data_IF_498743118292
#
_entry.id   IF_498743118292
#
_cell.length_a   1.000
_cell.length_b   1.000
_cell.length_c   1.000
_cell.angle_alpha   90.00
_cell.angle_beta   90.00
_cell.angle_gamma   90.00
#
_symmetry.space_group_name_H-M   'P 1'
#
loop_
_entity.id
_entity.type
_entity.pdbx_description
1 polymer ?
#
# COMPACT_ATOMS: atom_id res chain seq x y z
N UNK A 1 69.51 -27.21 -2.66
CA UNK A 1 69.44 -25.49 -2.35
C UNK A 1 67.80 -25.36 -2.09
N UNK A 2 68.13 -25.48 -0.87
CA UNK A 2 66.47 -24.51 -0.58
C UNK A 2 65.63 -26.18 0.39
N UNK A 3 64.96 -26.04 1.64
CA UNK A 3 65.01 -26.96 2.36
C UNK A 3 63.08 -26.94 2.91
N UNK A 4 62.90 -28.07 3.24
CA UNK A 4 61.27 -28.03 3.60
C UNK A 4 60.98 -27.59 5.06
N UNK A 5 59.86 -28.04 5.04
CA UNK A 5 59.22 -27.85 6.54
C UNK A 5 58.77 -26.82 7.11
N UNK A 6 57.46 -26.33 8.00
CA UNK A 6 56.19 -27.46 8.02
C UNK A 6 55.46 -26.40 9.06
N UNK A 7 54.42 -27.21 8.78
CA UNK A 7 52.81 -27.13 9.76
C UNK A 7 53.11 -26.34 11.01
N UNK A 8 52.29 -25.72 11.48
CA UNK A 8 51.52 -25.40 12.58
C UNK A 8 50.60 -24.04 13.09
N UNK A 9 49.46 -24.43 13.37
CA UNK A 9 48.07 -23.88 14.29
C UNK A 9 47.94 -22.20 14.29
N UNK A 10 47.00 -22.20 13.72
CA UNK A 10 46.24 -20.45 14.12
C UNK A 10 45.62 -20.42 15.83
N UNK A 11 45.61 -19.48 16.57
CA UNK A 11 45.43 -19.22 17.80
C UNK A 11 45.55 -17.33 17.66
N UNK A 12 44.47 -17.12 17.54
CA UNK A 12 44.69 -15.25 17.57
C UNK A 12 43.76 -14.89 18.46
N UNK A 13 44.28 -14.25 19.51
CA UNK A 13 43.66 -13.66 20.78
C UNK A 13 43.31 -11.92 20.03
N UNK A 14 42.16 -11.56 20.25
CA UNK A 14 41.59 -10.59 20.33
C UNK A 14 42.42 -9.51 21.32
N UNK A 15 43.17 -8.74 21.17
CA UNK A 15 43.46 -7.29 21.74
C UNK A 15 42.40 -6.02 21.42
N UNK A 16 41.81 -5.60 21.91
CA UNK A 16 41.28 -4.35 21.70
C UNK A 16 41.73 -3.38 22.17
N UNK A 17 41.71 -1.84 21.08
CA UNK A 17 42.48 -0.89 21.81
C UNK A 17 41.73 0.35 22.95
N UNK A 18 41.68 0.18 23.67
CA UNK A 18 41.46 1.48 24.61
C UNK A 18 42.43 2.85 23.74
N UNK A 19 41.31 3.63 23.44
CA UNK A 19 41.77 5.64 23.60
C UNK A 19 40.81 6.19 24.64
N UNK A 20 41.90 7.25 25.08
CA UNK A 20 41.54 8.00 25.90
C UNK A 20 41.47 9.59 25.32
N UNK A 21 41.03 10.62 25.55
CA UNK A 21 40.89 11.87 25.30
C UNK A 21 39.84 12.79 26.20
N UNK A 22 40.23 13.57 27.23
CA UNK A 22 39.59 14.75 27.43
C UNK A 22 38.14 15.04 27.24
N UNK A 23 37.41 15.54 28.30
CA UNK A 23 37.64 16.36 29.28
C UNK A 23 36.66 17.75 29.65
N UNK A 24 35.78 17.32 30.69
CA UNK A 24 34.41 18.98 30.72
C UNK A 24 33.68 18.70 31.20
N UNK A 25 33.24 18.72 32.47
CA UNK A 25 32.06 19.16 33.24
C UNK A 25 31.37 20.44 33.20
N UNK A 26 30.18 20.29 32.14
CA UNK A 26 29.64 21.37 32.41
C UNK A 26 27.97 20.86 31.79
N UNK A 27 26.88 20.97 32.92
CA UNK A 27 25.88 20.62 32.88
C UNK A 27 24.74 20.19 31.56
N UNK A 28 24.06 19.52 31.60
CA UNK A 28 22.92 19.18 30.64
C UNK A 28 23.06 19.12 28.97
N UNK A 29 23.66 18.11 28.14
CA UNK A 29 22.87 16.70 27.57
C UNK A 29 22.25 17.35 26.76
N UNK A 30 21.71 17.12 25.29
CA UNK A 30 22.75 15.96 24.40
C UNK A 30 22.27 17.04 23.31
N UNK A 31 23.43 17.04 22.08
CA UNK A 31 23.08 17.29 20.64
C UNK A 31 23.57 16.66 20.18
N UNK A 32 24.01 15.25 20.43
CA UNK A 32 23.73 14.18 19.12
C UNK A 32 23.56 12.89 20.22
N UNK A 33 21.80 12.94 20.33
CA UNK A 33 21.75 11.31 20.06
C UNK A 33 20.90 11.03 18.73
N UNK A 34 21.39 10.05 18.33
CA UNK A 34 20.96 10.07 16.90
C UNK A 34 19.50 9.42 16.93
N UNK A 35 18.82 9.22 15.53
CA UNK A 35 17.35 9.05 15.51
C UNK A 35 16.83 7.95 15.71
N UNK A 36 15.74 7.71 16.18
CA UNK A 36 14.46 6.55 17.06
C UNK A 36 15.55 5.58 15.80
N UNK A 37 15.22 5.69 14.14
CA UNK A 37 15.18 5.01 13.44
C UNK A 37 16.55 4.66 12.79
N UNK A 38 17.62 4.54 13.19
CA UNK A 38 18.62 3.99 12.36
C UNK A 38 18.67 3.13 11.40
N UNK A 39 18.91 3.82 9.93
CA UNK A 39 18.54 2.46 8.36
C UNK A 39 19.73 1.49 8.75
N UNK A 40 19.28 -0.04 9.15
CA UNK A 40 19.87 -0.78 8.51
C UNK A 40 20.80 -0.72 7.34
N UNK A 41 22.48 -1.00 7.72
CA UNK A 41 22.76 -1.48 6.44
C UNK A 41 22.02 -2.78 5.32
N UNK A 42 22.24 -1.95 4.38
CA UNK A 42 21.49 -2.96 3.00
C UNK A 42 22.22 -4.85 3.32
N UNK A 43 21.82 -5.38 2.84
CA UNK A 43 22.79 -7.07 3.62
C UNK A 43 23.12 -7.51 1.97
N UNK A 44 24.47 -8.03 2.06
CA UNK A 44 24.81 -8.89 0.70
C UNK A 44 23.87 -9.52 0.21
N UNK A 45 23.95 -9.16 -1.31
CA UNK A 45 23.09 -10.15 -2.13
C UNK A 45 23.14 -9.62 -3.42
N UNK A 46 21.92 -10.13 -4.20
CA UNK A 46 21.32 -9.52 -5.89
C UNK A 46 20.75 -8.05 -5.35
N UNK A 47 20.78 -7.15 -6.45
CA UNK A 47 20.28 -5.82 -5.76
C UNK A 47 18.73 -6.14 -6.36
N UNK A 48 18.32 -5.33 -5.49
CA UNK A 48 16.93 -4.92 -6.35
C UNK A 48 16.31 -4.54 -7.77
N UNK A 49 16.04 -5.50 -8.23
CA UNK A 49 15.22 -4.95 -9.94
C UNK A 49 14.27 -5.68 -9.86
N UNK A 50 13.17 -4.61 -10.40
CA UNK A 50 12.05 -5.36 -10.65
C UNK A 50 11.90 -6.18 -11.94
N UNK A 51 11.12 -6.59 -11.21
CA UNK A 51 10.71 -8.24 -12.40
C UNK A 51 11.74 -9.46 -12.20
N UNK A 52 13.08 -8.68 -11.44
CA UNK A 52 13.96 -9.60 -11.59
C UNK A 52 14.09 -10.62 -9.65
N UNK A 53 12.92 -10.77 -9.09
CA UNK A 53 12.73 -11.68 -7.89
C UNK A 53 12.77 -13.56 -8.15
N UNK A 54 12.21 -13.65 -7.16
CA UNK A 54 12.52 -15.53 -7.34
C UNK A 54 11.10 -15.62 -6.57
N UNK A 55 10.46 -15.06 -5.88
CA UNK A 55 9.43 -15.23 -5.43
C UNK A 55 8.44 -13.99 -4.95
N UNK A 56 6.70 -13.96 -5.50
CA UNK A 56 6.25 -13.17 -5.86
C UNK A 56 4.82 -13.55 -4.67
N UNK A 57 4.68 -12.08 -4.65
CA UNK A 57 2.96 -11.96 -3.60
C UNK A 57 2.29 -10.97 -3.40
N UNK A 58 0.72 -11.26 -3.62
CA UNK A 58 0.24 -9.61 -3.24
C UNK A 58 -0.49 -9.58 -1.98
N UNK A 59 -0.85 -8.57 -1.68
CA UNK A 59 -1.61 -8.57 -0.55
C UNK A 59 -2.92 -8.70 -0.72
N UNK A 60 -3.63 -9.75 -0.13
CA UNK A 60 -4.74 -10.43 -0.22
C UNK A 60 -5.97 -9.76 1.36
N UNK A 61 -5.01 -9.58 2.25
CA UNK A 61 -6.12 -9.14 3.40
C UNK A 61 -4.86 -7.33 3.82
N UNK A 62 -5.51 -6.90 4.42
CA UNK A 62 -4.91 -5.44 4.86
C UNK A 62 -5.89 -4.70 6.18
N UNK A 63 -5.99 -4.30 6.75
CA UNK A 63 -6.58 -3.80 7.98
C UNK A 63 -5.41 -2.86 9.02
N UNK A 64 -6.11 -1.81 9.75
CA UNK A 64 -4.87 -1.23 11.28
C UNK A 64 -5.37 -2.00 11.81
N UNK A 65 -4.15 -3.10 12.67
CA UNK A 65 -4.12 -3.85 14.01
C UNK A 65 -5.05 -3.18 15.18
N UNK A 66 -4.96 -3.83 16.10
CA UNK A 66 -5.65 -3.95 17.21
C UNK A 66 -3.82 -2.85 18.26
N UNK A 67 -4.73 -2.47 19.55
CA UNK A 67 -4.00 -1.99 20.39
C UNK A 67 -3.37 -2.77 21.21
N UNK A 68 -3.26 -4.18 20.71
CA UNK A 68 -2.17 -5.09 21.34
C UNK A 68 -1.29 -5.32 20.08
N UNK A 69 -1.39 -5.17 18.74
CA UNK A 69 -0.52 -5.46 18.05
C UNK A 69 0.41 -4.29 17.63
N UNK A 70 1.71 -4.41 17.11
CA UNK A 70 2.34 -3.42 16.85
C UNK A 70 4.54 -3.85 16.81
N UNK A 71 4.68 -2.72 16.79
CA UNK A 71 6.12 -3.11 17.60
C UNK A 71 6.35 -2.22 18.31
N UNK A 72 7.41 -2.39 19.57
CA UNK A 72 7.44 -1.51 20.41
C UNK A 72 8.75 -0.55 19.98
N UNK A 73 8.23 0.35 19.34
CA UNK A 73 9.01 1.52 18.72
C UNK A 73 10.21 2.00 19.33
N UNK A 74 9.47 2.30 20.79
CA UNK A 74 10.15 3.68 21.43
C UNK A 74 10.63 2.68 22.51
N UNK A 75 10.86 2.03 22.68
CA UNK A 75 11.77 0.48 23.69
C UNK A 75 10.70 0.68 24.78
N UNK A 76 9.82 1.15 24.95
CA UNK A 76 9.37 1.03 26.68
C UNK A 76 8.66 -0.22 26.85
N UNK A 77 8.40 -1.15 25.76
CA UNK A 77 8.31 -2.75 26.32
C UNK A 77 6.47 -2.95 25.83
N UNK A 78 6.07 -1.84 25.69
CA UNK A 78 4.71 -2.06 24.89
C UNK A 78 4.59 -1.87 23.86
N UNK A 79 3.58 -2.48 23.01
CA UNK A 79 3.56 -2.02 21.25
C UNK A 79 3.06 -0.82 21.29
N UNK A 80 3.44 -0.34 20.04
CA UNK A 80 3.50 1.34 19.69
C UNK A 80 1.99 1.05 18.48
N UNK A 81 0.83 1.34 18.40
CA UNK A 81 -0.43 1.25 17.69
C UNK A 81 -1.32 2.78 17.62
N UNK A 82 -1.17 3.72 17.76
CA UNK A 82 -2.18 4.38 18.04
C UNK A 82 -3.18 4.59 17.60
N UNK A 83 -3.11 4.46 16.13
CA UNK A 83 -4.34 4.67 14.85
C UNK A 83 -5.35 3.12 14.89
N UNK A 84 -4.72 2.41 15.92
CA UNK A 84 -5.89 1.21 16.46
C UNK A 84 -7.17 2.06 16.63
N UNK A 85 -6.92 3.06 17.56
CA UNK A 85 -8.39 3.64 18.01
C UNK A 85 -9.42 4.03 16.36
N UNK A 86 -8.83 4.16 15.40
CA UNK A 86 -10.09 3.97 14.49
C UNK A 86 -10.17 3.09 12.99
N UNK A 87 -9.43 1.72 14.42
CA UNK A 87 -9.43 0.39 13.11
C UNK A 87 -11.24 0.16 12.86
N UNK A 88 -12.19 0.17 13.86
CA UNK A 88 -13.36 -0.08 13.63
C UNK A 88 -13.67 1.07 12.73
N UNK A 89 -13.58 1.83 12.17
CA UNK A 89 -14.10 3.34 10.92
C UNK A 89 -13.63 2.77 9.77
N UNK A 90 -11.99 2.73 9.81
CA UNK A 90 -11.06 2.22 8.80
C UNK A 90 -11.42 0.71 8.26
N UNK A 91 -11.60 0.01 8.70
CA UNK A 91 -11.60 -1.37 8.26
C UNK A 91 -12.52 -2.01 7.05
N UNK A 92 -13.62 -1.48 6.85
CA UNK A 92 -14.73 -1.43 5.73
C UNK A 92 -14.23 -1.19 4.78
N UNK A 93 -13.80 0.47 4.59
CA UNK A 93 -13.54 1.19 3.56
C UNK A 93 -12.17 0.37 2.81
N UNK A 94 -11.63 0.06 3.70
CA UNK A 94 -9.92 -1.10 3.32
C UNK A 94 -10.33 -2.31 2.73
N UNK A 95 -11.49 -2.84 3.65
CA UNK A 95 -12.05 -4.31 3.10
C UNK A 95 -12.46 -4.29 1.82
N UNK A 96 -13.94 -3.36 0.96
CA UNK A 96 -14.02 -2.35 0.34
C UNK A 96 -13.07 -2.50 -0.90
N UNK A 97 -11.90 -1.93 -0.74
CA UNK A 97 -11.34 -1.15 -1.54
C UNK A 97 -10.29 -2.13 -2.09
N UNK A 98 -10.01 -3.62 -1.46
CA UNK A 98 -9.51 -4.78 -1.88
C UNK A 98 -10.38 -5.65 -2.69
N UNK A 99 -12.04 -6.04 -1.63
CA UNK A 99 -12.92 -6.22 -2.79
C UNK A 99 -13.31 -5.90 -4.28
N UNK A 100 -13.03 -4.68 -4.29
CA UNK A 100 -13.24 -4.09 -5.63
C UNK A 100 -11.88 -4.09 -6.23
N UNK A 101 -10.88 -4.61 -6.26
CA UNK A 101 -9.09 -4.64 -6.71
C UNK A 101 -9.03 -3.13 -6.74
N UNK A 102 -9.33 -1.93 -5.79
CA UNK A 102 -8.94 -0.80 -6.17
C UNK A 102 -7.45 -0.95 -5.18
N UNK A 103 -7.14 -1.80 -4.34
CA UNK A 103 -6.15 -1.77 -3.64
C UNK A 103 -4.83 -2.71 -4.07
N UNK A 104 -4.42 -3.24 -4.71
CA UNK A 104 -3.97 -3.91 -4.68
C UNK A 104 -2.03 -3.50 -5.10
N UNK A 105 -1.48 -4.38 -3.75
CA UNK A 105 0.54 -3.89 -2.92
C UNK A 105 0.44 -5.59 -3.44
N UNK A 106 1.90 -5.61 -4.95
CA UNK A 106 2.04 -6.95 -5.06
C UNK A 106 4.00 -6.46 -4.33
N UNK A 107 3.93 -7.71 -3.80
CA UNK A 107 5.44 -8.00 -3.32
C UNK A 107 6.37 -8.99 -4.10
N UNK A 108 7.32 -8.59 -4.14
CA UNK A 108 8.84 -9.42 -5.15
C UNK A 108 9.97 -9.24 -3.96
N UNK A 109 10.35 -10.81 -3.97
CA UNK A 109 11.56 -11.43 -3.17
C UNK A 109 13.00 -11.53 -3.74
N UNK A 110 14.06 -11.02 -3.72
CA UNK A 110 15.19 -10.88 -4.24
C UNK A 110 16.11 -11.91 -2.49
N UNK A 111 16.81 -12.44 -3.29
CA UNK A 111 18.01 -13.26 -2.84
C UNK A 111 17.48 -14.54 -2.03
N UNK A 112 16.04 -14.69 -2.40
CA UNK A 112 15.02 -16.03 -2.01
C UNK A 112 14.63 -17.45 -3.11
N UNK A 113 16.05 -17.41 -3.51
CA UNK A 113 15.55 -18.98 -4.65
C UNK A 113 14.79 -20.39 -3.90
N UNK A 114 15.25 -20.03 -2.82
CA UNK A 114 14.20 -21.28 -2.32
C UNK A 114 13.70 -20.85 -0.87
N UNK A 115 12.26 -21.04 -0.73
CA UNK A 115 11.75 -20.54 0.75
C UNK A 115 12.30 -21.33 1.80
N UNK A 116 12.94 -20.78 2.69
CA UNK A 116 13.77 -21.33 3.90
C UNK A 116 14.31 -20.22 4.71
N UNK A 117 15.25 -20.41 5.58
CA UNK A 117 15.89 -19.36 6.49
C UNK A 117 17.21 -18.92 5.90
N UNK A 118 16.80 -17.73 5.84
CA UNK A 118 18.00 -16.95 5.14
C UNK A 118 18.22 -15.46 6.09
N UNK A 119 19.86 -15.50 6.00
CA UNK A 119 20.09 -13.72 6.74
C UNK A 119 20.21 -13.05 6.29
N UNK A 120 19.91 -13.02 4.66
CA UNK A 120 19.89 -11.56 3.65
C UNK A 120 18.40 -12.02 2.51
N UNK A 121 17.72 -11.83 3.25
CA UNK A 121 16.32 -11.16 2.20
C UNK A 121 15.72 -9.86 1.82
N UNK A 122 15.82 -9.40 0.53
CA UNK A 122 15.25 -7.94 0.51
C UNK A 122 13.92 -8.28 -0.13
N UNK A 123 13.08 -7.61 -0.55
CA UNK A 123 11.89 -7.37 -1.21
C UNK A 123 11.36 -5.79 -1.55
N UNK A 124 10.61 -5.49 -2.64
CA UNK A 124 9.85 -4.45 -3.17
C UNK A 124 8.65 -4.84 -2.97
N UNK A 125 7.94 -3.63 -2.59
CA UNK A 125 6.34 -3.67 -2.94
C UNK A 125 6.28 -2.18 -3.68
N UNK A 126 4.60 -2.81 -4.66
CA UNK A 126 4.24 -2.37 -5.40
C UNK A 126 3.17 -1.95 -5.61
N UNK A 127 2.45 -0.67 -6.26
CA UNK A 127 0.87 -0.20 -6.74
C UNK A 127 0.82 -2.16 -7.93
N UNK A 128 -0.56 -2.52 -7.77
CA UNK A 128 -0.94 -3.17 -8.91
C UNK A 128 -1.95 -2.62 -9.62
N UNK A 129 -2.01 -3.16 -10.54
CA UNK A 129 -3.11 -3.13 -11.94
C UNK A 129 -3.55 -3.89 -12.19
N UNK A 130 -5.07 -4.19 -11.81
CA UNK A 130 -5.99 -5.65 -12.45
C UNK A 130 -6.92 -5.69 -12.75
N UNK A 131 -7.69 -3.68 -12.77
CA UNK A 131 -8.48 -3.33 -13.91
C UNK A 131 -7.83 -2.44 -15.02
N UNK A 132 -8.47 -2.85 -15.97
CA UNK A 132 -8.16 -2.48 -17.84
C UNK A 132 -8.67 -1.75 -18.15
N UNK A 133 -8.38 -0.85 -18.72
CA UNK A 133 -9.38 0.20 -19.87
C UNK A 133 -8.97 -0.11 -21.35
N UNK A 134 -8.42 -1.38 -21.73
CA UNK A 134 -7.37 -1.74 -23.22
C UNK A 134 -8.14 -0.85 -24.24
N UNK A 135 -9.39 -0.51 -24.18
CA UNK A 135 -9.76 -0.08 -25.80
C UNK A 135 -10.02 1.53 -25.53
N UNK A 136 -9.67 1.64 -24.08
CA UNK A 136 -9.80 3.33 -23.62
C UNK A 136 -11.27 3.95 -23.82
N UNK A 137 -12.12 3.76 -23.64
CA UNK A 137 -13.60 3.62 -23.89
C UNK A 137 -13.64 4.41 -22.18
N UNK A 138 -13.56 4.16 -21.30
CA UNK A 138 -13.46 4.87 -19.86
C UNK A 138 -14.11 4.10 -18.54
N UNK A 139 -14.35 2.33 -19.20
CA UNK A 139 -14.77 1.80 -18.76
C UNK A 139 -13.99 0.52 -18.03
N UNK A 140 -13.85 -0.10 -17.32
CA UNK A 140 -12.86 -1.05 -17.08
C UNK A 140 -13.09 -2.56 -16.47
N UNK A 141 -11.96 -3.30 -17.18
CA UNK A 141 -12.44 -4.80 -16.26
C UNK A 141 -12.77 -5.19 -15.08
N UNK A 142 -13.41 -6.48 -14.48
CA UNK A 142 -13.33 -6.81 -13.10
C UNK A 142 -14.14 -5.90 -12.34
N UNK A 143 -14.73 -4.92 -12.66
CA UNK A 143 -15.70 -4.10 -11.85
C UNK A 143 -17.61 -4.45 -12.46
N UNK A 144 -18.29 -4.29 -11.39
CA UNK A 144 -19.87 -4.26 -11.55
C UNK A 144 -20.40 -3.15 -12.64
N UNK A 145 -20.92 -3.36 -13.42
CA UNK A 145 -20.72 -2.46 -14.54
C UNK A 145 -19.90 -1.24 -15.50
N UNK A 146 -18.77 -2.73 -15.51
CA UNK A 146 -17.69 -2.43 -16.45
C UNK A 146 -17.82 -3.33 -17.78
N UNK A 147 -16.94 -3.15 -18.69
CA UNK A 147 -16.80 -3.92 -20.05
C UNK A 147 -16.78 -5.71 -19.57
N UNK A 148 -18.11 -5.64 -20.85
CA UNK A 148 -17.81 -7.42 -21.26
C UNK A 148 -17.11 -7.78 -22.30
N UNK A 149 -16.32 -6.63 -23.41
CA UNK A 149 -15.46 -7.16 -23.92
C UNK A 149 -13.77 -5.73 -23.91
N UNK A 150 -13.38 -5.85 -23.22
CA UNK A 150 -12.96 -4.60 -22.56
C UNK A 150 -11.53 -4.55 -24.09
N UNK A 151 -11.45 -5.08 -25.17
CA UNK A 151 -10.40 -5.29 -26.09
C UNK A 151 -11.22 -4.64 -27.30
N UNK A 152 -12.85 -3.64 -26.90
CA UNK A 152 -13.92 -3.13 -28.30
C UNK A 152 -14.62 -2.00 -27.55
N UNK A 153 -14.14 -1.04 -27.86
CA UNK A 153 -14.43 0.04 -27.71
C UNK A 153 -16.27 0.90 -27.70
N UNK A 154 -16.50 -0.44 -28.25
CA UNK A 154 -18.21 -0.12 -28.83
C UNK A 154 -18.96 -1.61 -27.43
N UNK A 155 -18.14 -1.80 -26.48
CA UNK A 155 -18.72 -3.26 -26.10
C UNK A 155 -18.87 -3.08 -24.58
N UNK A 156 -19.57 -2.05 -24.41
CA UNK A 156 -19.87 -1.54 -22.83
C UNK A 156 -21.49 -1.42 -22.02
N UNK A 157 -21.64 -1.30 -21.27
CA UNK A 157 -22.72 -1.02 -20.06
C UNK A 157 -23.85 0.23 -21.28
N UNK A 158 -25.10 -0.83 -21.71
CA UNK A 158 -25.88 0.59 -21.58
C UNK A 158 -25.81 0.94 -23.64
N UNK A 159 -24.29 0.13 -24.42
CA UNK A 159 -24.57 0.59 -25.78
C UNK A 159 -25.69 0.05 -26.58
N UNK A 160 -25.45 0.28 -27.98
CA UNK A 160 -26.09 0.35 -28.55
C UNK A 160 -25.87 -1.29 -29.27
N UNK A 161 -26.75 -2.11 -29.58
CA UNK A 161 -26.65 -3.46 -29.92
C UNK A 161 -25.70 -2.95 -31.38
N UNK A 162 -25.05 -3.74 -32.25
CA UNK A 162 -24.40 -3.62 -33.85
C UNK A 162 -25.29 -4.57 -34.42
N UNK A 163 -25.87 -4.46 -35.32
CA UNK A 163 -27.29 -5.45 -35.86
C UNK A 163 -26.39 -6.73 -36.66
N UNK A 164 -26.38 -8.09 -36.81
CA UNK A 164 -25.72 -8.92 -36.82
C UNK A 164 -23.94 -9.25 -36.82
N UNK A 165 -23.27 -8.93 -35.99
CA UNK A 165 -22.12 -9.09 -35.96
C UNK A 165 -21.88 -10.12 -34.99
N UNK A 166 -22.90 -10.40 -34.29
CA UNK A 166 -23.04 -11.56 -32.97
C UNK A 166 -22.42 -11.88 -31.43
N UNK A 167 -22.06 -10.48 -30.97
CA UNK A 167 -21.71 -10.10 -30.06
C UNK A 167 -22.52 -9.49 -29.11
N UNK A 168 -22.21 -8.84 -28.05
CA UNK A 168 -23.22 -8.49 -27.00
C UNK A 168 -21.79 -7.20 -27.00
N UNK A 169 -22.87 -6.12 -26.97
CA UNK A 169 -22.21 -5.10 -27.29
C UNK A 169 -22.87 -4.09 -25.95
N UNK A 170 -24.04 -4.27 -25.56
CA UNK A 170 -24.49 -3.63 -24.14
C UNK A 170 -24.24 -3.89 -22.72
N UNK A 171 -23.53 -5.01 -22.72
CA UNK A 171 -23.01 -5.40 -21.69
C UNK A 171 -24.36 -6.68 -21.04
N UNK A 172 -24.97 -6.58 -21.71
CA UNK A 172 -26.47 -7.08 -20.80
C UNK A 172 -26.81 -8.73 -20.94
N UNK A 173 -25.32 -9.87 -21.59
CA UNK A 173 -25.61 -11.07 -21.31
C UNK A 173 -25.84 -11.67 -22.34
N UNK A 174 -26.63 -11.16 -23.70
CA UNK A 174 -27.56 -11.37 -24.57
C UNK A 174 -26.63 -10.52 -26.20
N UNK A 175 -26.55 -11.54 -26.89
CA UNK A 175 -25.85 -10.79 -28.25
C UNK A 175 -26.73 -10.60 -29.27
N UNK A 176 -27.02 -9.04 -30.11
CA UNK A 176 -28.09 -9.43 -31.33
C UNK A 176 -29.41 -9.65 -31.42
N UNK A 177 -29.80 -8.97 -29.90
CA UNK A 177 -31.43 -9.03 -29.61
C UNK A 177 -32.16 -7.61 -29.90
N UNK A 178 -33.22 -8.15 -29.32
CA UNK A 178 -34.13 -6.73 -30.26
C UNK A 178 -34.73 -6.31 -29.41
N UNK A 179 -34.47 -5.28 -28.36
CA UNK A 179 -35.20 -4.16 -27.59
C UNK A 179 -34.51 -3.40 -27.23
N UNK A 180 -33.57 -2.31 -27.41
CA UNK A 180 -32.68 -1.60 -26.65
C UNK A 180 -32.69 -0.86 -25.40
N UNK A 181 -33.47 -1.11 -24.87
CA UNK A 181 -34.12 0.16 -23.71
C UNK A 181 -35.21 -0.18 -22.73
N UNK A 182 -34.81 -1.25 -22.03
CA UNK A 182 -35.41 -1.20 -20.32
C UNK A 182 -37.02 -2.39 -20.22
N UNK A 183 -36.92 -3.55 -20.75
CA UNK A 183 -37.87 -4.25 -20.23
C UNK A 183 -38.40 -5.21 -20.32
N UNK A 184 -37.41 -6.52 -22.17
CA UNK A 184 -37.18 -7.37 -22.49
C UNK A 184 -36.16 -7.88 -23.41
N UNK A 185 -34.99 -8.20 -22.87
CA UNK A 185 -34.20 -8.77 -23.64
C UNK A 185 -34.63 -10.52 -24.22
N UNK A 186 -34.30 -10.67 -25.30
CA UNK A 186 -34.64 -11.83 -25.69
C UNK A 186 -33.77 -12.07 -26.98
N UNK A 187 -33.04 -13.10 -26.99
CA UNK A 187 -32.29 -13.72 -27.96
C UNK A 187 -33.01 -13.84 -29.40
N UNK A 188 -32.25 -13.45 -30.68
CA UNK A 188 -32.67 -13.74 -31.85
C UNK A 188 -33.18 -14.90 -31.74
N UNK A 189 -34.31 -15.43 -32.44
CA UNK A 189 -34.32 -17.02 -32.79
C UNK A 189 -33.52 -17.13 -34.09
N UNK A 190 -32.27 -17.41 -33.84
CA UNK A 190 -31.04 -17.80 -34.69
C UNK A 190 -30.45 -19.26 -33.93
N UNK A 191 -30.83 -20.36 -34.70
CA UNK A 191 -30.24 -21.30 -34.39
C UNK A 191 -29.26 -22.04 -34.39
N UNK A 192 -28.08 -21.09 -35.33
CA UNK A 192 -26.86 -21.30 -35.83
C UNK A 192 -25.54 -21.25 -34.69
N UNK A 193 -24.94 -22.40 -34.21
CA UNK A 193 -24.10 -22.53 -33.73
C UNK A 193 -22.91 -22.19 -34.67
N UNK A 194 -22.02 -21.06 -34.75
CA UNK A 194 -21.48 -20.81 -35.74
C UNK A 194 -19.55 -20.57 -35.27
N UNK A 195 -19.56 -20.29 -34.63
CA UNK A 195 -18.15 -20.35 -33.28
C UNK A 195 -17.83 -22.30 -32.68
N UNK A 196 -18.83 -22.93 -32.68
CA UNK A 196 -18.41 -24.30 -32.65
C UNK A 196 -18.70 -25.15 -30.84
N UNK A 197 -18.93 -23.75 -30.08
CA UNK A 197 -18.70 -24.03 -28.99
C UNK A 197 -20.07 -25.03 -28.17
N UNK A 198 -21.19 -25.33 -28.88
CA UNK A 198 -22.03 -25.85 -28.66
C UNK A 198 -23.62 -25.03 -28.26
N UNK A 199 -23.48 -23.87 -28.12
CA UNK A 199 -24.71 -22.78 -27.86
C UNK A 199 -24.85 -22.00 -29.03
N UNK A 200 -25.75 -21.35 -29.09
CA UNK A 200 -26.75 -20.80 -30.28
C UNK A 200 -26.85 -19.40 -29.74
N UNK A 201 -27.07 -18.23 -30.76
CA UNK A 201 -27.38 -17.32 -30.37
C UNK A 201 -28.50 -17.19 -29.64
N UNK A 202 -29.27 -17.92 -30.49
CA UNK A 202 -30.89 -17.89 -29.95
C UNK A 202 -31.12 -18.47 -28.47
N UNK A 203 -30.03 -19.40 -27.70
CA UNK A 203 -29.70 -20.23 -26.60
C UNK A 203 -29.41 -19.11 -25.41
N UNK A 204 -28.87 -18.34 -26.14
CA UNK A 204 -28.27 -16.89 -25.05
C UNK A 204 -26.09 -17.29 -25.18
N UNK A 205 -25.61 -17.44 -26.05
CA UNK A 205 -24.66 -16.66 -26.32
C UNK A 205 -24.19 -15.40 -26.89
N UNK A 206 -23.46 -14.96 -26.13
CA UNK A 206 -23.33 -13.42 -26.17
C UNK A 206 -21.66 -13.45 -27.20
N UNK A 207 -21.20 -14.19 -27.37
CA UNK A 207 -20.07 -14.00 -28.58
C UNK A 207 -20.21 -15.05 -29.46
N UNK A 208 -21.32 -15.51 -30.47
CA UNK A 208 -21.13 -16.53 -31.64
C UNK A 208 -20.51 -16.38 -32.97
N UNK A 209 -19.07 -15.27 -33.00
CA UNK A 209 -18.22 -15.11 -34.10
C UNK A 209 -17.62 -16.30 -33.56
N UNK A 210 -17.39 -16.87 -35.28
CA UNK A 210 -16.52 -18.03 -35.43
C UNK A 210 -14.72 -17.82 -34.79
N UNK A 211 -14.40 -16.10 -34.62
CA UNK A 211 -13.23 -15.95 -34.42
C UNK A 211 -12.68 -15.62 -33.00
N UNK A 212 -13.64 -15.25 -32.13
CA UNK A 212 -13.36 -15.03 -31.18
C UNK A 212 -14.78 -15.68 -29.85
N UNK A 213 -15.69 -16.81 -30.49
CA UNK A 213 -16.57 -16.82 -29.39
C UNK A 213 -16.16 -18.02 -29.06
N UNK A 214 -15.90 -19.03 -29.20
CA UNK A 214 -15.41 -19.97 -29.26
C UNK A 214 -14.98 -21.09 -27.56
N UNK A 215 -14.89 -19.82 -26.75
CA UNK A 215 -14.66 -19.66 -25.41
C UNK A 215 -15.33 -19.04 -25.03
N UNK A 216 -16.87 -18.23 -25.43
CA UNK A 216 -17.43 -17.24 -25.00
C UNK A 216 -18.99 -17.49 -24.83
N UNK A 217 -19.57 -18.14 -23.71
CA UNK A 217 -20.77 -18.72 -23.47
C UNK A 217 -21.58 -18.93 -22.43
N UNK A 218 -22.56 -18.73 -21.78
CA UNK A 218 -23.33 -19.20 -20.56
C UNK A 218 -22.66 -20.17 -19.68
N UNK A 219 -22.11 -19.79 -19.22
CA UNK A 219 -21.37 -20.56 -17.79
C UNK A 219 -20.10 -21.64 -18.13
N UNK A 220 -19.55 -20.57 -18.98
CA UNK A 220 -18.23 -20.95 -19.32
C UNK A 220 -17.39 -20.62 -18.29
N UNK A 221 -16.12 -20.76 -17.79
CA UNK A 221 -15.11 -19.97 -16.61
C UNK A 221 -14.44 -19.06 -17.53
N UNK A 222 -14.11 -18.12 -16.76
CA UNK A 222 -13.28 -16.55 -16.90
C UNK A 222 -11.90 -16.87 -17.21
N UNK A 223 -11.56 -16.59 -18.33
CA UNK A 223 -10.18 -16.77 -18.94
C UNK A 223 -9.48 -15.22 -18.11
N UNK A 224 -9.12 -15.69 -16.75
CA UNK A 224 -8.44 -14.05 -16.71
C UNK A 224 -7.25 -13.60 -16.71
N UNK A 225 -7.23 -12.58 -17.34
CA UNK A 225 -6.84 -11.15 -18.21
C UNK A 225 -6.89 -11.28 -19.37
N UNK A 226 -8.12 -12.14 -20.21
CA UNK A 226 -8.25 -12.02 -21.64
C UNK A 226 -9.26 -10.51 -21.84
N UNK A 227 -10.05 -9.70 -20.77
CA UNK A 227 -10.61 -9.01 -21.15
C UNK A 227 -11.83 -9.00 -21.47
N UNK A 228 -12.34 -9.99 -21.82
CA UNK A 228 -13.69 -10.27 -22.08
C UNK A 228 -14.38 -11.53 -21.02
N UNK A 229 -15.68 -11.25 -21.10
CA UNK A 229 -16.70 -11.72 -19.94
C UNK A 229 -17.13 -13.34 -21.54
N UNK A 230 -15.87 -14.47 -20.55
CA UNK A 230 -16.34 -15.55 -21.27
C UNK A 230 -17.66 -16.06 -20.97
N UNK A 231 -18.68 -16.30 -19.77
CA UNK A 231 -19.40 -16.41 -19.07
C UNK A 231 -21.09 -16.15 -19.36
N UNK A 232 -21.14 -14.74 -20.21
CA UNK A 232 -21.75 -14.23 -20.24
C UNK A 232 -22.60 -13.69 -19.25
N UNK A 233 -22.08 -13.18 -18.00
CA UNK A 233 -22.88 -12.38 -16.51
C UNK A 233 -22.83 -11.46 -16.96
N UNK A 234 -21.83 -10.28 -18.04
CA UNK A 234 -21.89 -8.87 -18.10
C UNK A 234 -20.89 -8.32 -17.58
N UNK A 235 -19.73 -8.94 -16.86
CA UNK A 235 -18.36 -8.18 -16.62
C UNK A 235 -17.27 -9.53 -16.69
N UNK A 236 -16.76 -8.88 -17.72
CA UNK A 236 -15.53 -9.26 -17.91
C UNK A 236 -14.24 -9.33 -16.96
N UNK A 237 -13.60 -10.63 -16.54
CA UNK A 237 -12.44 -11.05 -15.84
C UNK A 237 -13.24 -11.24 -14.42
N UNK A 238 -14.39 -11.45 -14.36
CA UNK A 238 -15.25 -11.72 -12.72
C UNK A 238 -15.87 -12.55 -13.28
N UNK A 239 -16.61 -13.25 -11.87
CA UNK A 239 -17.70 -13.97 -11.92
C UNK A 239 -18.76 -14.05 -10.51
N UNK A 240 -19.84 -13.87 -11.40
CA UNK A 240 -21.60 -13.49 -10.01
C UNK A 240 -21.56 -14.80 -9.05
N UNK A 241 -20.61 -16.15 -9.43
CA UNK A 241 -21.07 -16.85 -8.53
C UNK A 241 -19.73 -17.54 -8.38
N UNK A 242 -19.03 -17.50 -6.88
CA UNK A 242 -18.03 -17.78 -6.23
C UNK A 242 -17.97 -19.24 -6.31
N UNK A 243 -16.93 -19.64 -7.17
CA UNK A 243 -15.57 -20.88 -7.02
C UNK A 243 -14.95 -21.25 -8.36
N UNK A 244 -15.49 -20.28 -9.42
CA UNK A 244 -14.49 -20.15 -10.55
C UNK A 244 -13.95 -18.76 -11.37
N UNK A 245 -14.50 -17.83 -10.56
CA UNK A 245 -14.30 -15.92 -10.84
C UNK A 245 -12.94 -15.95 -10.84
N UNK A 246 -12.24 -15.16 -11.67
CA UNK A 246 -11.29 -14.17 -11.61
C UNK A 246 -11.39 -13.44 -10.92
N UNK A 247 -9.86 -13.97 -9.32
CA UNK A 247 -9.97 -13.28 -8.33
C UNK A 247 -8.47 -13.38 -7.78
N UNK A 248 -7.69 -12.34 -7.99
CA UNK A 248 -6.24 -11.70 -7.46
C UNK A 248 -5.76 -12.69 -6.25
N UNK A 249 -6.87 -13.11 -5.35
CA UNK A 249 -6.62 -13.42 -3.85
C UNK A 249 -6.95 -14.63 -4.05
N UNK A 250 -7.12 -15.48 -5.02
CA UNK A 250 -7.45 -17.01 -4.94
C UNK A 250 -5.78 -17.68 -4.79
N UNK A 251 -6.27 -19.38 -5.01
CA UNK A 251 -5.02 -20.41 -4.84
C UNK A 251 -3.61 -20.33 -6.05
N UNK A 252 -4.42 -20.15 -7.09
CA UNK A 252 -3.50 -19.26 -8.32
C UNK A 252 -3.06 -17.79 -8.46
N UNK A 253 -1.69 -17.79 -8.92
CA UNK A 253 -0.54 -17.30 -8.80
C UNK A 253 -1.72 -16.26 -9.97
N UNK A 254 -2.19 -15.14 -10.20
CA UNK A 254 -2.51 -14.14 -10.75
C UNK A 254 -1.60 -13.66 -11.38
N UNK A 255 -1.45 -12.77 -12.89
CA UNK A 255 -0.45 -12.33 -13.52
C UNK A 255 -1.34 -10.51 -13.02
N UNK A 256 -0.42 -10.19 -12.34
CA UNK A 256 -0.34 -8.28 -12.39
C UNK A 256 0.50 -7.47 -13.42
N UNK A 257 -0.25 -6.66 -13.93
CA UNK A 257 0.58 -5.14 -13.71
C UNK A 257 1.18 -4.33 -13.03
N UNK A 258 2.14 -3.81 -12.91
CA UNK A 258 2.69 -2.79 -12.04
C UNK A 258 2.58 -1.38 -12.13
N UNK A 259 1.80 -0.51 -11.59
CA UNK A 259 2.06 0.98 -12.16
C UNK A 259 3.09 1.32 -11.86
N UNK A 260 3.77 2.00 -12.92
CA UNK A 260 4.74 2.93 -13.08
C UNK A 260 5.22 3.80 -12.23
N UNK A 261 4.22 4.30 -11.36
CA UNK A 261 4.43 5.40 -10.02
C UNK A 261 5.06 4.31 -9.01
N UNK A 262 5.54 3.13 -9.15
CA UNK A 262 5.70 1.98 -8.09
C UNK A 262 7.27 2.33 -8.45
N UNK A 263 7.93 2.98 -9.47
CA UNK A 263 9.44 2.97 -10.15
C UNK A 263 9.98 4.02 -10.43
N UNK A 264 11.47 4.34 -9.83
CA UNK A 264 12.04 5.56 -10.28
C UNK A 264 12.17 5.54 -11.70
N UNK A 265 12.68 6.96 -11.61
CA UNK A 265 13.31 7.35 -13.06
C UNK A 265 14.63 6.78 -13.86
N UNK A 266 14.89 5.60 -12.74
CA UNK A 266 15.89 4.31 -13.29
C UNK A 266 15.13 3.33 -13.55
N UNK A 267 14.11 2.94 -12.96
CA UNK A 267 13.03 1.61 -13.00
C UNK A 267 13.35 0.98 -11.82
N UNK A 268 13.84 1.36 -10.61
CA UNK A 268 14.02 0.77 -9.54
C UNK A 268 12.99 0.81 -8.74
N UNK A 269 12.61 0.02 -7.68
CA UNK A 269 11.25 0.01 -7.11
C UNK A 269 11.55 1.33 -5.67
N UNK A 270 10.57 2.21 -5.69
CA UNK A 270 10.26 3.26 -4.88
C UNK A 270 10.15 2.74 -3.68
N UNK A 271 9.62 1.73 -3.36
CA UNK A 271 9.51 1.07 -1.89
C UNK A 271 9.99 -0.40 -1.78
N UNK A 272 11.27 -0.48 -1.24
CA UNK A 272 12.26 -1.71 -1.03
C UNK A 272 13.02 -1.39 0.78
N UNK A 273 12.37 -2.89 1.02
CA UNK A 273 13.36 -3.49 2.38
C UNK A 273 14.71 -4.13 1.77
N UNK A 274 15.76 -3.41 1.94
CA UNK A 274 17.44 -4.14 1.72
C UNK A 274 17.60 -4.62 2.46
N UNK A 275 16.94 -4.78 3.76
CA UNK A 275 17.82 -5.62 5.18
C UNK A 275 16.86 -6.30 5.72
N UNK A 276 16.40 -7.12 5.36
CA UNK A 276 15.53 -8.22 5.85
C UNK A 276 16.08 -9.46 6.02
N UNK A 277 15.82 -10.71 7.63
CA UNK A 277 16.45 -12.12 7.51
C UNK A 277 15.18 -12.89 7.32
N UNK A 278 15.29 -13.73 7.09
CA UNK A 278 13.90 -15.42 7.55
C UNK A 278 14.37 -15.94 8.68
N UNK A 279 14.05 -16.07 9.65
CA UNK A 279 14.49 -16.86 11.13
C UNK A 279 13.53 -18.35 11.58
N UNK A 280 14.08 -19.59 11.38
CA UNK A 280 13.40 -20.15 12.03
C UNK A 280 13.23 -20.36 13.23
N UNK A 281 12.03 -19.59 13.92
CA UNK A 281 11.71 -19.38 15.07
C UNK A 281 10.44 -20.50 15.48
N UNK A 282 10.83 -21.48 16.20
CA UNK A 282 10.67 -23.06 16.76
C UNK A 282 9.48 -23.48 16.16
N UNK A 283 9.70 -23.86 14.88
CA UNK A 283 9.51 -24.21 13.46
C UNK A 283 8.65 -23.51 12.59
N UNK A 284 8.40 -22.78 12.95
CA UNK A 284 7.78 -21.44 12.05
C UNK A 284 9.07 -20.53 11.31
N UNK A 285 8.76 -20.34 9.94
CA UNK A 285 10.00 -19.43 9.31
C UNK A 285 9.27 -17.91 9.97
N UNK A 286 10.04 -16.57 10.01
CA UNK A 286 9.37 -15.56 10.24
C UNK A 286 10.27 -14.79 9.32
N UNK A 287 9.70 -13.79 8.25
CA UNK A 287 10.30 -12.51 7.84
C UNK A 287 10.75 -11.38 9.21
N UNK A 288 11.86 -11.04 8.83
CA UNK A 288 11.68 -9.84 10.10
C UNK A 288 12.84 -8.64 8.93
N UNK A 289 12.29 -7.37 8.54
CA UNK A 289 12.65 -6.93 7.84
C UNK A 289 12.96 -5.03 8.43
N UNK A 290 13.29 -4.12 8.09
CA UNK A 290 13.64 -2.99 8.62
C UNK A 290 14.27 -2.53 9.99
N UNK A 291 14.23 -1.44 10.44
CA UNK A 291 13.43 -0.32 10.09
C UNK A 291 14.11 0.18 8.84
N UNK A 292 13.04 0.57 8.15
CA UNK A 292 12.91 1.15 6.59
C UNK A 292 12.65 2.26 6.24
N UNK A 293 12.74 3.08 5.41
CA UNK A 293 11.45 4.06 5.44
C UNK A 293 10.86 3.29 4.21
N UNK A 294 9.34 3.89 4.09
CA UNK A 294 8.54 3.12 3.43
C UNK A 294 7.75 4.48 2.86
N UNK A 295 7.77 4.95 1.54
CA UNK A 295 7.39 6.21 0.85
C UNK A 295 6.82 5.87 -0.60
N UNK A 296 5.19 6.39 -0.50
CA UNK A 296 4.51 6.55 -1.89
C UNK A 296 3.94 7.32 -2.14
N UNK A 297 3.83 8.02 -3.38
CA UNK A 297 3.30 8.65 -3.88
C UNK A 297 2.13 8.57 -4.72
N UNK A 298 1.42 8.73 -4.46
CA UNK A 298 0.02 8.15 -5.17
C UNK A 298 -0.77 9.17 -6.14
N UNK A 299 -0.72 9.54 -7.03
CA UNK A 299 -1.22 10.81 -7.92
C UNK A 299 -3.15 10.45 -7.42
N UNK A 300 -3.44 11.46 -6.61
CA UNK A 300 -5.38 11.51 -6.84
C UNK A 300 -5.86 12.00 -8.05
N UNK A 301 -5.51 13.41 -8.26
CA UNK A 301 -5.65 14.03 -9.20
C UNK A 301 -4.80 14.56 -10.33
N UNK A 302 -4.93 15.46 -11.39
CA UNK A 302 -3.79 16.17 -12.08
C UNK A 302 -3.60 16.76 -11.29
N UNK A 303 -2.23 17.39 -10.86
CA UNK A 303 -1.08 17.82 -10.36
C UNK A 303 -1.36 17.56 -8.46
N UNK A 304 -2.55 17.01 -7.91
CA UNK A 304 -1.88 16.35 -6.94
C UNK A 304 -1.73 14.78 -6.33
N UNK A 305 -0.48 14.69 -5.62
CA UNK A 305 -0.08 13.34 -5.18
C UNK A 305 -0.01 13.50 -3.53
N UNK A 306 -0.49 12.58 -3.17
CA UNK A 306 -0.46 11.94 -1.92
C UNK A 306 0.99 11.31 -1.24
N UNK A 307 1.32 11.73 -0.70
CA UNK A 307 2.74 11.24 -0.54
C UNK A 307 2.15 10.70 1.07
N UNK A 308 2.47 8.99 1.04
CA UNK A 308 2.32 8.33 2.00
C UNK A 308 3.69 7.87 2.67
N UNK A 309 4.26 8.27 3.17
CA UNK A 309 5.76 8.32 4.05
C UNK A 309 5.51 7.56 5.46
N UNK A 310 6.07 6.34 5.76
CA UNK A 310 6.26 5.55 6.91
C UNK A 310 7.36 5.98 7.44
N UNK A 311 8.04 6.14 8.30
CA UNK A 311 9.12 6.34 8.86
C UNK A 311 9.74 5.22 10.35
N UNK A 312 10.50 4.48 9.64
CA UNK A 312 10.70 3.68 10.64
C UNK A 312 9.95 2.34 10.56
N UNK A 313 9.75 2.24 9.07
CA UNK A 313 8.94 0.89 9.07
C UNK A 313 9.78 -0.36 8.70
N UNK A 314 8.74 -1.40 9.80
CA UNK A 314 9.04 -2.45 9.94
C UNK A 314 7.95 -3.80 9.42
N UNK A 315 8.93 -4.76 9.47
CA UNK A 315 7.59 -6.07 8.78
C UNK A 315 8.13 -6.99 9.75
N UNK A 316 7.53 -7.86 10.17
CA UNK A 316 7.37 -9.51 10.72
C UNK A 316 6.17 -10.29 9.92
N UNK A 317 6.40 -11.07 9.09
CA UNK A 317 5.18 -11.92 8.87
C UNK A 317 5.79 -13.37 9.07
N UNK A 318 4.69 -14.16 9.01
CA UNK A 318 4.67 -15.60 8.87
C UNK A 318 5.46 -16.25 7.47
N UNK A 319 6.28 -16.76 7.33
CA UNK A 319 6.63 -17.43 6.41
C UNK A 319 6.08 -18.58 5.36
N UNK A 320 5.48 -19.00 4.65
CA UNK A 320 4.62 -20.04 4.15
C UNK A 320 4.88 -20.91 2.60
N UNK A 321 5.42 -22.14 2.51
CA UNK A 321 5.92 -22.50 1.46
C UNK A 321 4.69 -23.40 1.03
N UNK A 322 4.12 -22.88 0.14
CA UNK A 322 2.99 -23.45 -0.36
C UNK A 322 3.56 -24.11 -1.85
N UNK A 323 3.88 -25.47 -2.12
CA UNK A 323 4.39 -26.11 -2.87
C UNK A 323 6.03 -25.58 -4.20
N UNK A 324 6.33 -24.47 -3.11
CA UNK A 324 7.40 -23.73 -3.86
C UNK A 324 6.95 -22.10 -3.97
N UNK A 325 5.95 -21.64 -3.69
CA UNK A 325 5.53 -20.47 -3.78
C UNK A 325 5.65 -19.54 -2.48
N UNK A 326 5.69 -18.76 -2.27
CA UNK A 326 5.98 -18.23 -0.99
C UNK A 326 4.51 -17.39 -0.71
N UNK A 327 3.86 -17.39 0.13
CA UNK A 327 3.01 -17.03 0.96
C UNK A 327 3.19 -16.20 2.34
N UNK A 328 2.50 -15.08 2.62
CA UNK A 328 2.95 -14.46 4.13
C UNK A 328 1.73 -14.59 5.10
N UNK A 329 1.37 -15.35 6.32
CA UNK A 329 0.80 -15.13 6.90
C UNK A 329 1.11 -14.31 8.42
N UNK A 330 -0.22 -13.88 9.05
CA UNK A 330 0.20 -12.94 10.36
C UNK A 330 1.26 -12.26 10.07
N UNK A 331 1.19 -11.27 9.04
CA UNK A 331 1.69 -10.33 8.56
C UNK A 331 1.36 -9.06 9.64
N UNK A 332 2.65 -8.44 10.35
CA UNK A 332 2.63 -6.81 10.84
C UNK A 332 3.27 -5.95 10.02
N UNK A 333 2.59 -4.86 9.35
CA UNK A 333 3.42 -3.92 8.76
C UNK A 333 3.55 -2.59 9.61
N UNK A 334 4.83 -1.93 10.54
CA UNK A 334 4.49 -0.92 11.75
C UNK A 334 5.34 0.13 11.19
N UNK A 335 5.27 1.47 12.01
CA UNK A 335 6.03 2.30 11.88
C UNK A 335 5.38 3.59 12.54
N UNK A 336 6.31 4.98 12.01
CA UNK A 336 5.30 6.40 12.24
C UNK A 336 4.61 6.90 11.05
N UNK A 337 3.96 7.85 11.09
CA UNK A 337 3.10 8.72 10.04
C UNK A 337 3.85 9.82 10.81
N UNK A 338 4.59 10.46 10.16
CA UNK A 338 5.25 12.18 10.74
C UNK A 338 4.14 13.29 10.05
N UNK A 339 4.24 14.28 10.48
CA UNK A 339 3.60 15.28 10.43
C UNK A 339 3.07 15.85 9.46
N UNK A 340 4.22 15.90 8.38
CA UNK A 340 4.58 16.23 6.96
C UNK A 340 3.22 15.52 5.96
N UNK A 341 3.66 13.74 6.80
CA UNK A 341 2.88 12.97 5.78
C UNK A 341 1.23 12.91 6.32
N UNK A 342 1.33 13.12 7.69
CA UNK A 342 -0.54 13.48 7.84
C UNK A 342 -1.00 14.71 7.23
N UNK A 343 -0.45 15.80 6.94
CA UNK A 343 -1.30 17.17 6.17
C UNK A 343 -1.40 16.53 4.74
N UNK A 344 -0.61 15.71 3.97
CA UNK A 344 -0.73 15.32 3.11
C UNK A 344 -1.99 14.15 2.89
N UNK A 345 -2.39 13.99 3.89
CA UNK A 345 -3.39 12.64 3.80
C UNK A 345 -4.59 13.30 3.62
N UNK A 346 -5.68 13.51 3.04
CA UNK A 346 -7.03 14.71 3.02
C UNK A 346 -7.83 13.81 2.03
N UNK A 347 -9.43 14.12 1.99
CA UNK A 347 -10.26 13.41 1.30
C UNK A 347 -11.07 12.50 1.98
N UNK A 348 -10.73 12.27 3.00
CA UNK A 348 -11.50 11.28 4.30
C UNK A 348 -12.75 12.19 4.45
N UNK A 349 -13.56 11.15 4.65
CA UNK A 349 -14.88 11.73 5.02
C UNK A 349 -15.65 10.46 6.08
N UNK A 350 -15.11 10.73 6.77
CA UNK A 350 -15.58 9.82 8.29
C UNK A 350 -16.76 10.74 9.35
N UNK A 351 -18.36 10.43 8.80
CA UNK A 351 -19.10 11.08 9.72
C UNK A 351 -19.17 10.90 11.22
N UNK A 352 -18.76 9.36 11.67
CA UNK A 352 -18.73 9.33 12.93
C UNK A 352 -17.98 9.86 13.68
N UNK A 353 -16.93 10.25 13.33
CA UNK A 353 -16.08 11.15 13.76
C UNK A 353 -15.71 12.61 13.07
N UNK A 354 -16.63 13.24 12.57
CA UNK A 354 -17.08 14.47 12.01
C UNK A 354 -16.17 14.84 10.96
N UNK A 355 -15.05 13.89 10.59
CA UNK A 355 -13.99 13.98 9.36
C UNK A 355 -14.51 14.77 8.28
N UNK A 356 -13.90 15.63 7.99
CA UNK A 356 -14.49 16.41 6.59
C UNK A 356 -13.34 16.19 5.73
N UNK A 357 -13.86 16.07 4.12
CA UNK A 357 -12.75 15.85 3.24
C UNK A 357 -11.90 17.10 2.74
N UNK A 358 -11.97 17.94 3.61
CA UNK A 358 -11.46 19.37 3.44
C UNK A 358 -9.98 19.39 4.71
N UNK A 359 -10.61 18.49 5.80
CA UNK A 359 -9.23 18.90 6.90
C UNK A 359 -8.09 17.37 6.33
N UNK A 360 -7.02 17.61 7.00
CA UNK A 360 -5.69 16.66 6.82
C UNK A 360 -6.07 15.95 8.00
N UNK A 361 -5.70 14.53 7.71
CA UNK A 361 -4.76 14.08 8.94
C UNK A 361 -4.40 14.67 10.09
N UNK A 362 -3.21 15.60 9.49
CA UNK A 362 -2.73 16.18 10.85
C UNK A 362 -4.03 17.32 11.75
N UNK A 363 -4.50 17.72 10.83
CA UNK A 363 -5.97 18.73 10.86
C UNK A 363 -6.73 17.90 12.14
N UNK A 364 -7.25 16.91 11.59
CA UNK A 364 -7.95 15.96 12.22
C UNK A 364 -7.39 15.59 14.07
N UNK A 365 -5.91 14.90 13.80
CA UNK A 365 -5.45 14.42 15.06
C UNK A 365 -5.14 15.53 16.07
N UNK A 366 -4.68 16.64 15.55
CA UNK A 366 -4.00 17.87 16.26
C UNK A 366 -4.79 18.90 16.96
N UNK A 367 -5.68 19.05 15.85
CA UNK A 367 -6.73 20.35 16.02
C UNK A 367 -8.17 20.13 15.84
N UNK A 368 -8.72 19.00 15.83
CA UNK A 368 -9.82 18.52 16.17
C UNK A 368 -10.31 17.16 16.76
N UNK A 369 -11.23 16.37 16.47
CA UNK A 369 -11.74 15.37 17.42
C UNK A 369 -10.91 14.18 17.51
N UNK A 370 -10.47 14.03 16.88
CA UNK A 370 -9.17 12.78 16.26
C UNK A 370 -8.30 12.74 17.80
N UNK A 371 -7.82 13.72 17.64
CA UNK A 371 -6.42 13.04 19.34
C UNK A 371 -6.58 13.05 20.12
N UNK A 372 -8.18 13.56 21.05
CA UNK A 372 -8.66 12.71 22.05
C UNK A 372 -9.06 11.29 22.01
N UNK A 373 -9.45 11.04 20.54
CA UNK A 373 -9.91 9.57 20.01
C UNK A 373 -8.75 8.40 20.16
N UNK A 374 -7.48 9.03 20.07
CA UNK A 374 -6.44 8.06 19.74
C UNK A 374 -5.87 8.60 21.17
N UNK A 375 -5.90 9.02 22.08
CA UNK A 375 -5.13 9.30 23.23
C UNK A 375 -4.24 10.16 23.23
N UNK A 376 -4.06 11.01 22.43
CA UNK A 376 -2.74 11.82 22.17
C UNK A 376 -2.24 12.60 23.41
N UNK A 377 -1.16 12.62 23.72
CA UNK A 377 -1.11 13.34 25.07
C UNK A 377 -0.91 15.13 24.40
N UNK A 378 -1.21 15.77 25.53
CA UNK A 378 -1.24 17.39 25.13
C UNK A 378 -0.61 18.22 26.00
N UNK A 379 0.24 19.03 25.84
CA UNK A 379 0.84 20.09 26.68
C UNK A 379 0.32 20.44 27.84
N UNK A 380 0.75 20.31 29.36
CA UNK A 380 0.74 20.29 30.58
C UNK A 380 0.17 22.14 30.60
N UNK A 381 -1.43 21.70 31.34
CA UNK A 381 -2.23 23.47 32.26
C UNK A 381 -0.78 24.58 32.33
N UNK A 382 -0.60 25.50 31.58
CA UNK A 382 0.59 26.28 32.14
C UNK A 382 1.60 26.30 31.77
N UNK A 383 1.74 25.60 30.65
CA UNK A 383 2.80 25.59 29.59
C UNK A 383 2.11 26.84 28.41
N UNK A 384 3.40 27.62 27.87
CA UNK A 384 2.67 28.81 26.80
C UNK A 384 1.30 28.16 25.51
N UNK A 385 1.77 26.58 25.14
CA UNK A 385 0.78 26.26 24.53
C UNK A 385 -0.03 25.04 25.00
N UNK A 386 -0.42 26.08 26.27
CA UNK A 386 -1.55 24.21 27.10
C UNK A 386 -2.66 24.03 25.73
N UNK A 387 -2.81 22.40 25.78
CA UNK A 387 -3.79 21.70 25.24
C UNK A 387 -3.18 21.35 24.13
N UNK A 388 -2.55 21.92 23.07
CA UNK A 388 -2.04 21.79 22.27
C UNK A 388 -1.31 20.29 22.10
N UNK A 389 -1.56 19.24 21.07
CA UNK A 389 -1.22 17.89 21.05
C UNK A 389 0.26 17.24 20.43
N UNK A 390 0.86 16.57 20.96
CA UNK A 390 1.86 16.00 20.69
C UNK A 390 1.83 14.61 19.94
N UNK A 391 2.43 14.56 19.07
CA UNK A 391 2.35 12.60 19.14
C UNK A 391 2.85 11.91 19.81
N UNK A 392 3.07 10.44 19.91
CA UNK A 392 3.15 9.55 20.43
C UNK A 392 5.15 9.42 20.54
N UNK A 393 5.70 9.05 19.56
CA UNK A 393 6.63 8.84 19.06
C UNK A 393 7.58 10.05 18.54
N UNK A 394 8.84 9.98 19.49
CA UNK A 394 10.21 10.78 19.48
C UNK A 394 10.45 10.56 18.37
N UNK A 395 10.98 10.42 17.09
CA UNK A 395 11.46 10.02 16.15
C UNK A 395 13.33 10.48 16.31
N UNK A 396 13.52 12.13 16.11
CA UNK A 396 14.27 12.48 16.33
C UNK A 396 15.06 13.01 17.53
N UNK A 397 14.59 12.41 18.55
CA UNK A 397 14.91 12.51 19.80
C UNK A 397 15.54 13.88 20.39
N UNK A 398 14.96 14.85 19.98
CA UNK A 398 14.91 16.21 20.35
C UNK A 398 14.27 16.70 21.01
N UNK A 399 12.81 15.61 21.27
CA UNK A 399 11.29 15.98 22.47
C UNK A 399 10.46 16.02 21.63
N UNK A 400 9.40 15.64 22.45
CA UNK A 400 7.86 15.41 21.41
C UNK A 400 7.85 17.33 20.91
N UNK A 401 7.37 16.97 19.47
CA UNK A 401 6.72 18.21 18.93
C UNK A 401 5.35 18.39 19.34
N UNK A 402 4.71 19.38 19.09
CA UNK A 402 3.40 19.84 19.26
C UNK A 402 2.88 20.66 18.12
N UNK A 403 1.61 19.97 17.91
CA UNK A 403 0.37 20.68 16.94
C UNK A 403 -0.41 21.53 17.29
N UNK A 404 -0.67 22.66 16.61
CA UNK A 404 -1.60 23.35 17.35
C UNK A 404 -2.30 23.96 16.59
N UNK A 405 -3.53 24.29 16.97
CA UNK A 405 -4.47 24.95 16.09
C UNK A 405 -4.27 26.52 17.01
N UNK A 406 -3.62 27.42 16.59
CA UNK A 406 -3.44 29.12 17.30
C UNK A 406 -4.44 30.03 17.81
N UNK A 407 -5.53 29.44 17.59
CA UNK A 407 -6.45 30.26 17.43
C UNK A 407 -7.67 29.10 17.83
N UNK A 408 -8.18 28.49 19.25
CA UNK A 408 -8.52 27.50 19.37
C UNK A 408 -10.18 27.76 19.60
N UNK A 409 -10.39 28.96 19.99
CA UNK A 409 -11.49 29.57 20.27
C UNK A 409 -12.65 29.90 19.02
N UNK A 410 -11.89 30.33 17.56
CA UNK A 410 -12.83 29.66 16.66
C UNK A 410 -13.49 28.83 16.52
N UNK A 411 -13.49 29.06 14.84
CA UNK A 411 -14.66 27.65 14.16
C UNK A 411 -14.33 27.05 13.58
N UNK A 412 -12.62 27.45 12.97
CA UNK A 412 -11.77 26.79 11.91
C UNK A 412 -10.71 25.61 12.98
N UNK A 413 -10.65 24.57 12.62
CA UNK A 413 -9.79 23.40 13.43
C UNK A 413 -8.67 23.19 12.64
N UNK A 414 -7.99 24.10 12.47
CA UNK A 414 -6.33 23.65 11.81
C UNK A 414 -5.43 24.07 12.10
N UNK A 415 -4.25 22.71 12.19
CA UNK A 415 -3.17 22.97 12.55
C UNK A 415 -2.24 24.11 11.87
N UNK A 416 -2.38 25.13 12.79
CA UNK A 416 -1.57 26.83 11.90
C UNK A 416 -0.18 26.66 12.63
N UNK A 417 0.37 26.15 13.56
CA UNK A 417 1.61 26.31 14.29
C UNK A 417 2.14 24.91 14.90
N UNK A 418 3.21 24.80 14.10
CA UNK A 418 4.12 23.50 14.40
C UNK A 418 5.14 24.33 15.37
N UNK A 419 5.17 23.06 16.71
CA UNK A 419 6.58 23.45 17.79
C UNK A 419 7.20 22.16 17.94
N UNK A 420 8.74 22.33 17.65
CA UNK A 420 9.41 21.56 17.31
C UNK A 420 10.18 21.15 19.12
N UNK A 421 10.19 20.23 19.37
CA UNK A 421 11.22 19.72 20.87
C UNK A 421 11.87 20.34 20.99
N UNK A 422 12.56 21.15 20.78
CA UNK A 422 13.12 22.06 20.83
C UNK A 422 12.96 23.68 21.38
N UNK A 423 11.31 23.70 20.90
CA UNK A 423 10.63 24.64 21.20
C UNK A 423 10.32 25.76 20.48
N UNK A 424 10.99 25.67 19.17
CA UNK A 424 11.17 26.32 17.82
C UNK A 424 9.70 26.35 17.65
N UNK A 425 9.00 27.81 17.43
CA UNK A 425 7.67 27.98 16.74
C UNK A 425 8.19 28.37 15.10
N UNK A 426 6.77 27.32 14.43
CA UNK A 426 7.06 27.80 12.68
C UNK A 426 4.89 28.04 12.52
N UNK A 427 4.82 29.16 11.93
CA UNK A 427 3.41 29.47 11.83
C UNK A 427 3.21 29.08 10.14
N UNK A 428 2.39 28.47 9.46
CA UNK A 428 1.99 28.39 8.08
C UNK A 428 1.82 29.87 7.64
N UNK A 429 2.52 29.46 6.28
CA UNK A 429 2.40 31.50 5.78
C UNK A 429 1.36 31.24 4.55
N UNK A 430 0.49 32.39 4.26
CA UNK A 430 -0.62 32.90 3.73
C UNK A 430 -0.56 34.04 2.92
N UNK A 431 -0.67 33.84 2.13
CA UNK A 431 -0.86 34.98 0.67
C UNK A 431 -1.81 36.09 1.03
N UNK A 432 -2.05 37.08 0.25
CA UNK A 432 -1.98 38.57 0.22
C UNK A 432 -4.48 38.14 0.28
N UNK A 433 -4.81 36.83 -0.47
CA UNK A 433 -5.40 36.19 0.16
C UNK A 433 -6.36 35.62 1.27
N UNK A 434 -5.01 35.21 1.95
CA UNK A 434 -5.76 33.80 3.10
C UNK A 434 -5.44 32.58 2.75
N UNK A 435 -5.02 32.31 1.56
CA UNK A 435 -4.65 31.07 1.17
C UNK A 435 -3.60 30.66 2.00
N UNK A 436 -3.30 29.67 2.53
CA UNK A 436 -1.69 28.73 2.52
C UNK A 436 -0.68 28.19 1.99
N UNK A 437 0.28 29.15 1.93
CA UNK A 437 1.45 28.87 0.85
C UNK A 437 2.36 27.90 0.91
N UNK A 438 3.05 27.99 2.71
CA UNK A 438 3.79 26.89 3.21
C UNK A 438 3.11 26.44 4.53
N UNK A 439 2.96 24.96 4.50
CA UNK A 439 2.39 24.53 5.73
C UNK A 439 3.61 24.81 6.48
N UNK A 440 3.37 24.80 8.02
CA UNK A 440 4.52 24.60 9.21
C UNK A 440 5.38 23.21 9.00
N UNK A 441 4.65 22.48 8.93
CA UNK A 441 4.97 21.10 8.70
C UNK A 441 6.20 21.12 7.35
N UNK A 442 6.25 21.90 6.54
CA UNK A 442 6.96 21.78 5.32
C UNK A 442 8.76 22.70 5.91
N UNK A 443 8.66 22.95 7.36
CA UNK A 443 9.63 23.16 7.76
C UNK A 443 11.14 22.26 7.66
N UNK A 444 11.78 22.86 7.04
CA UNK A 444 13.76 21.92 7.18
C UNK A 444 14.34 22.81 8.25
N UNK A 445 15.44 21.95 8.45
CA UNK A 445 16.80 22.46 9.25
C UNK A 445 17.51 23.02 8.22
N UNK A 446 18.14 24.27 8.84
CA UNK A 446 18.39 25.04 7.99
C UNK A 446 20.12 24.77 7.54
N UNK A 447 20.74 23.60 8.32
CA UNK A 447 21.73 22.81 8.42
C UNK A 447 22.18 21.99 7.25
N UNK A 448 21.03 21.18 7.15
CA UNK A 448 21.20 20.00 6.51
C UNK A 448 19.54 19.72 5.24
N UNK A 449 18.77 20.46 5.55
CA UNK A 449 17.39 20.57 5.06
C UNK A 449 16.99 19.34 4.94
N UNK A 450 17.05 18.52 6.13
CA UNK A 450 15.85 17.60 6.81
C UNK A 450 14.71 18.03 6.90
N UNK A 451 13.66 17.69 7.16
CA UNK A 451 12.78 18.15 7.70
C UNK A 451 12.72 18.34 9.28
N UNK A 452 12.23 19.28 9.63
CA UNK A 452 12.16 19.77 11.37
C UNK A 452 11.13 18.79 12.51
N UNK A 453 9.90 18.38 11.48
CA UNK A 453 8.84 18.01 12.38
C UNK A 453 8.76 16.43 11.83
N UNK A 454 9.88 15.66 12.38
CA UNK A 454 9.65 14.13 12.23
C UNK A 454 9.40 12.96 12.86
N UNK A 455 8.64 13.70 14.23
CA UNK A 455 7.50 13.19 15.37
C UNK A 455 6.19 12.44 14.61
N UNK A 456 5.91 11.49 15.24
CA UNK A 456 4.41 11.42 14.41
C UNK A 456 3.75 10.34 15.31
N UNK A 457 2.76 9.69 14.64
CA UNK A 457 1.63 8.65 15.19
C UNK A 457 2.15 7.25 14.89
N UNK A 458 1.94 6.27 15.62
CA UNK A 458 2.37 5.23 15.32
C UNK A 458 1.31 4.81 14.59
N UNK A 459 1.21 3.41 13.44
CA UNK A 459 0.69 2.46 13.05
C UNK A 459 1.00 1.27 13.12
N UNK A 460 0.11 0.21 13.26
CA UNK A 460 0.95 -0.76 12.87
C UNK A 460 -0.57 -1.28 11.68
N UNK A 461 -0.24 -1.82 10.37
CA UNK A 461 -1.19 -2.72 9.64
C UNK A 461 -1.02 -4.57 9.82
N UNK A 462 -2.35 -4.98 10.10
CA UNK A 462 -2.23 -6.43 10.04
C UNK A 462 -2.51 -6.79 8.70
N UNK A 463 -1.50 -7.92 7.92
CA UNK A 463 -1.68 -8.62 6.26
C UNK A 463 -1.40 -9.66 6.13
N UNK A 464 -2.24 -10.21 5.34
CA UNK A 464 -1.80 -11.57 4.76
C UNK A 464 -1.50 -11.86 3.12
N UNK A 465 -0.90 -12.07 2.65
CA UNK A 465 -0.81 -11.92 1.36
C UNK A 465 -1.24 -14.13 0.48
N UNK A 466 -1.54 -13.86 -0.51
CA UNK A 466 -1.39 -15.09 -1.75
C UNK A 466 -0.02 -14.72 -2.90
N UNK A 467 -0.06 -15.96 -3.41
CA UNK A 467 1.19 -16.10 -4.24
C UNK A 467 0.81 -15.11 -5.49
N UNK A 468 1.14 -14.98 -6.34
CA UNK A 468 1.16 -13.54 -7.47
C UNK A 468 2.33 -14.09 -8.55
N UNK A 469 2.13 -13.45 -9.73
CA UNK A 469 2.97 -13.07 -10.97
C UNK A 469 3.13 -11.82 -11.30
N UNK A 470 4.22 -11.32 -11.41
CA UNK A 470 4.55 -9.99 -12.03
C UNK A 470 4.61 -9.81 -12.68
N UNK A 471 4.04 -8.74 -14.49
CA UNK A 471 4.69 -8.72 -15.77
C UNK A 471 5.14 -7.53 -15.37
N UNK A 472 6.11 -7.63 -16.58
CA UNK A 472 6.93 -5.70 -16.59
C UNK A 472 5.90 -4.98 -17.58
N UNK A 473 5.63 -4.01 -17.61
CA UNK A 473 4.44 -2.68 -18.27
C UNK A 473 5.16 -3.31 -19.71
N UNK A 474 4.09 -3.34 -21.27
CA UNK A 474 4.56 -3.77 -21.99
C UNK A 474 5.23 -2.27 -22.83
#
# INVERSE_FOLDING_TARGET
>A
MKFALGLATSLAAVLAPLSLGCGGDDGNTDIDVPPLFEPVPECEGDPVVAFAGTQQAVFSELQIGDFEDGFDLDGDGDPDNKLAAVSSVARAPIEDALDAYDLLIPMEFFDLPTIGADECVKFALYLGIYKHDDDLDGKDTAVEGGDCDDTRDEAKPGAAEIPGNRKDDDCDGIADEVDDGNGGQMPPDDTQDMDGDGVTLGDGDCDDDPLTGADVYPGHAEICGDGRDNDCDGVADRGSTSAEACNPFDASPDAFDIDPLSLDGNGDPVIAFTSGQIVDEAGTLRLHAGPSLFSVAIPVIDGFTLDLKITGAQIVADVIDDGGSLHLENGHLGGVLDARTADTIRGLTVDEIGLTPEDSLLDAAFANVLGPLLALPALPPGSPHAGCRTPDIDVDKDGLEAFCDSNPDDDIKVVDLCIDGDGTEIYDEYDAEGNVTKHCTEAVEPDDGRPRFMDGISVELNFATVPATLNAPE
#
